data_IF_742531319951
#
_entry.id   IF_742531319951
#
_cell.length_a   1.000
_cell.length_b   1.000
_cell.length_c   1.000
_cell.angle_alpha   90.00
_cell.angle_beta   90.00
_cell.angle_gamma   90.00
#
_symmetry.space_group_name_H-M   'P 1'
#
loop_
_entity.id
_entity.type
_entity.pdbx_description
1 polymer ?
#
# COMPACT_ATOMS: atom_id res chain seq x y z
N UNK A 1 -12.66 13.16 5.44
CA UNK A 1 -12.95 13.29 3.84
C UNK A 1 -14.02 12.59 3.21
N UNK A 2 -15.02 11.90 4.01
CA UNK A 2 -16.02 11.34 3.39
C UNK A 2 -15.72 9.77 2.85
N UNK A 3 -14.97 8.97 2.36
CA UNK A 3 -14.45 7.80 2.05
C UNK A 3 -15.83 6.72 2.22
N UNK A 4 -15.81 5.94 0.86
CA UNK A 4 -16.28 5.02 1.43
C UNK A 4 -15.50 3.67 2.06
N UNK A 5 -16.53 2.39 2.42
CA UNK A 5 -16.49 1.59 3.64
C UNK A 5 -14.98 0.51 2.99
N UNK A 6 -15.26 0.59 1.51
CA UNK A 6 -14.42 0.18 0.32
C UNK A 6 -12.93 1.15 0.59
N UNK A 7 -12.74 2.13 0.87
CA UNK A 7 -11.58 2.71 1.17
C UNK A 7 -11.23 2.69 2.08
N UNK A 8 -11.58 2.77 3.79
CA UNK A 8 -11.39 2.51 5.04
C UNK A 8 -10.70 1.19 5.12
N UNK A 9 -11.61 0.45 5.03
CA UNK A 9 -10.87 -1.11 4.59
C UNK A 9 -9.42 -1.30 4.31
N UNK A 10 -9.15 -0.68 3.09
CA UNK A 10 -8.09 -0.43 2.62
C UNK A 10 -7.35 0.10 3.51
N UNK A 11 -7.23 0.86 4.15
CA UNK A 11 -6.31 2.11 4.91
C UNK A 11 -6.17 1.24 6.32
N UNK A 12 -6.81 0.56 6.74
CA UNK A 12 -6.84 -0.32 7.91
C UNK A 12 -5.88 -1.70 8.05
N UNK A 13 -6.06 -1.98 6.26
CA UNK A 13 -5.23 -3.13 6.18
C UNK A 13 -4.09 -3.26 5.10
N UNK A 14 -3.64 -2.02 4.80
CA UNK A 14 -2.46 -1.95 3.61
C UNK A 14 -0.90 -2.63 4.44
N UNK A 15 -1.01 -2.39 5.57
CA UNK A 15 -0.01 -3.01 6.48
C UNK A 15 0.14 -4.55 7.10
N UNK A 16 -1.30 -5.33 6.62
CA UNK A 16 -1.69 -6.69 7.04
C UNK A 16 -0.23 -7.80 6.72
N UNK A 17 0.52 -7.12 5.38
CA UNK A 17 1.67 -8.35 5.40
C UNK A 17 3.13 -8.07 6.55
N UNK A 18 3.21 -6.93 7.23
CA UNK A 18 3.83 -6.67 8.02
C UNK A 18 4.59 -7.87 8.70
N UNK A 19 3.96 -8.52 9.54
CA UNK A 19 4.48 -10.00 10.72
C UNK A 19 4.57 -10.91 9.85
N UNK A 20 4.10 -11.04 8.56
CA UNK A 20 4.15 -12.04 8.04
C UNK A 20 5.54 -12.11 7.01
N UNK A 21 5.81 -10.64 6.23
CA UNK A 21 6.93 -10.57 5.09
C UNK A 21 7.24 -9.50 5.11
N UNK A 22 8.08 -9.08 6.23
CA UNK A 22 8.12 -7.18 6.04
C UNK A 22 9.25 -6.71 5.21
N UNK A 23 9.81 -7.43 4.10
CA UNK A 23 10.09 -6.83 2.77
C UNK A 23 9.58 -6.53 1.36
N UNK A 24 8.43 -7.35 1.31
CA UNK A 24 7.57 -7.26 0.58
C UNK A 24 5.63 -7.46 1.16
N UNK A 25 5.81 -7.00 2.65
CA UNK A 25 4.48 -6.54 2.85
C UNK A 25 3.12 -6.10 1.92
N UNK A 26 3.40 -5.55 1.14
CA UNK A 26 2.21 -4.37 -0.01
C UNK A 26 2.19 -5.99 -0.68
N UNK A 27 2.74 -6.79 -0.88
CA UNK A 27 2.33 -7.98 -2.15
C UNK A 27 1.45 -9.16 -1.31
N UNK A 28 1.00 -8.97 0.24
CA UNK A 28 0.55 -10.14 0.81
C UNK A 28 -0.60 -9.49 0.74
N UNK A 29 -0.63 -8.42 1.35
CA UNK A 29 -1.88 -7.20 1.63
C UNK A 29 -2.53 -7.59 0.29
N UNK A 30 -1.92 -6.77 -1.02
CA UNK A 30 -3.07 -7.10 -2.19
C UNK A 30 -3.53 -8.28 -2.58
N UNK A 31 -2.67 -9.13 -2.57
CA UNK A 31 -3.12 -10.66 -2.77
C UNK A 31 -3.96 -11.05 -2.09
N UNK A 32 -4.42 -10.65 -0.65
CA UNK A 32 -5.69 -11.15 0.10
C UNK A 32 -6.77 -10.03 -0.06
N UNK A 33 -6.38 -9.11 -0.13
CA UNK A 33 -7.77 -7.53 -0.62
C UNK A 33 -7.83 -8.25 -2.11
N UNK A 34 -7.50 -8.39 -3.20
CA UNK A 34 -7.56 -8.68 -4.64
C UNK A 34 -9.50 -8.99 -5.02
N UNK A 35 -10.16 -10.10 -4.69
CA UNK A 35 -11.46 -10.83 -5.03
C UNK A 35 -12.40 -9.92 -4.46
N UNK A 36 -12.02 -8.71 -3.33
CA UNK A 36 -12.91 -8.17 -2.27
C UNK A 36 -12.70 -6.53 -2.42
N UNK A 37 -11.72 -6.35 -3.37
CA UNK A 37 -11.80 -4.88 -3.56
C UNK A 37 -11.80 -4.32 -4.92
N UNK A 38 -12.28 -3.37 -5.77
CA UNK A 38 -11.98 -2.60 -6.47
C UNK A 38 -10.44 -2.45 -7.26
N UNK A 39 -9.87 -2.53 -8.55
CA UNK A 39 -9.32 -2.64 -9.08
C UNK A 39 -8.05 -1.61 -8.69
N UNK A 40 -9.03 -0.31 -8.40
CA UNK A 40 -7.97 1.20 -7.99
C UNK A 40 -7.66 1.09 -6.31
N UNK A 41 -8.62 0.07 -5.74
CA UNK A 41 -7.86 0.10 -4.18
C UNK A 41 -6.97 -1.21 -4.10
N UNK A 42 -7.04 -2.20 -4.81
CA UNK A 42 -6.16 -3.40 -4.60
C UNK A 42 -4.82 -1.93 -5.67
N UNK A 43 -4.78 -1.82 -6.78
CA UNK A 43 -3.70 -0.91 -6.94
C UNK A 43 -2.99 -0.28 -5.67
N UNK A 44 -4.15 0.80 -5.20
CA UNK A 44 -3.56 1.46 -4.32
C UNK A 44 -2.64 0.65 -3.26
N UNK A 45 -3.27 -0.05 -2.55
CA UNK A 45 -2.64 -0.84 -1.34
C UNK A 45 -1.54 -1.91 -1.58
N UNK A 46 -1.17 -2.37 -3.24
CA UNK A 46 -0.11 -2.75 -3.45
C UNK A 46 0.88 -2.00 -3.91
N UNK A 47 0.54 -0.41 -4.54
CA UNK A 47 1.70 0.62 -4.48
C UNK A 47 2.20 1.20 -3.27
N UNK A 48 1.38 1.12 -1.88
CA UNK A 48 1.32 2.14 -0.86
C UNK A 48 3.10 2.41 -0.58
N UNK A 49 3.48 1.52 -0.47
CA UNK A 49 4.90 1.73 -0.33
C UNK A 49 5.57 3.01 -1.23
N UNK A 50 5.57 3.03 -2.10
CA UNK A 50 6.16 4.29 -3.41
C UNK A 50 5.80 5.34 -2.89
N UNK A 51 4.27 5.31 -2.80
CA UNK A 51 3.88 6.86 -2.04
C UNK A 51 4.41 6.74 -1.21
N UNK A 52 4.17 6.40 0.46
CA UNK A 52 4.94 6.68 1.64
C UNK A 52 6.35 7.11 0.92
N UNK A 53 7.47 6.49 0.09
CA UNK A 53 8.32 6.32 -0.17
C UNK A 53 9.07 8.06 -1.13
N UNK A 54 8.04 8.25 -1.86
CA UNK A 54 8.17 9.83 -1.71
C UNK A 54 8.22 10.85 -1.14
N UNK A 55 7.91 10.72 0.63
CA UNK A 55 7.82 11.70 1.74
C UNK A 55 9.06 11.25 2.36
N UNK A 56 9.88 10.04 2.08
CA UNK A 56 10.57 9.48 3.36
C UNK A 56 11.90 9.07 2.57
N UNK A 57 12.05 8.49 1.97
CA UNK A 57 13.12 7.76 0.94
C UNK A 57 14.41 8.60 0.86
N UNK A 58 14.44 10.00 0.56
CA UNK A 58 14.91 10.92 0.56
C UNK A 58 16.46 11.07 1.66
N UNK A 59 15.52 10.49 2.96
CA UNK A 59 16.02 10.57 4.36
C UNK A 59 16.92 8.74 4.09
N UNK A 60 16.70 8.40 3.86
CA UNK A 60 17.52 7.11 3.85
C UNK A 60 18.18 6.99 2.14
N UNK A 61 18.77 8.10 1.44
CA UNK A 61 19.70 8.04 0.24
C UNK A 61 18.92 7.41 -0.86
N UNK A 62 17.60 7.10 -0.99
CA UNK A 62 16.70 5.86 -1.96
C UNK A 62 16.16 6.94 -2.73
N UNK A 63 15.51 6.93 -3.88
CA UNK A 63 14.99 7.45 -4.83
C UNK A 63 13.37 7.73 -4.24
N UNK A 64 13.16 9.17 -4.11
CA UNK A 64 12.36 9.39 -4.16
C UNK A 64 11.06 9.24 -4.77
N UNK A 65 11.37 9.46 -6.29
CA UNK A 65 10.95 9.65 -7.61
C UNK A 65 10.37 8.39 -8.25
N UNK A 66 10.01 7.24 -7.37
CA UNK A 66 10.08 5.99 -7.82
C UNK A 66 8.53 5.52 -8.12
N UNK A 67 7.56 6.70 -7.75
CA UNK A 67 6.54 6.34 -8.49
C UNK A 67 5.96 6.98 -9.51
N UNK A 68 6.85 7.43 -10.11
CA UNK A 68 6.41 8.79 -11.51
C UNK A 68 7.02 7.63 -12.45
#
# INVERSE_FOLDING_TARGET
DGRDDEYVLCALLHDLGDPLTPYNHPDVGAAILKPFVSEANHWMVEHHGIFQGYYFWHHLGMDRNTRD
#
